data_IF_186853469607
#
_entry.id   IF_186853469607
#
_cell.length_a   1.000
_cell.length_b   1.000
_cell.length_c   1.000
_cell.angle_alpha   90.00
_cell.angle_beta   90.00
_cell.angle_gamma   90.00
#
_symmetry.space_group_name_H-M   'P 1'
#
loop_
_entity.id
_entity.type
_entity.pdbx_description
1 polymer ?
#
# COMPACT_ATOMS: atom_id res chain seq x y z
N UNK A 1 37.07 9.73 27.05
CA UNK A 1 36.59 9.92 26.11
C UNK A 1 36.03 8.48 25.59
N UNK A 2 34.86 8.72 25.83
CA UNK A 2 33.50 7.48 25.84
C UNK A 2 32.97 7.12 24.61
N UNK A 3 33.08 6.04 23.41
CA UNK A 3 32.83 6.05 22.35
C UNK A 3 31.20 5.64 22.52
N UNK A 4 30.14 6.21 22.07
CA UNK A 4 28.66 6.13 22.47
C UNK A 4 28.39 4.91 21.10
N UNK A 5 28.21 3.85 21.92
CA UNK A 5 27.97 2.63 21.00
C UNK A 5 26.07 3.36 20.97
N UNK A 6 26.37 3.47 19.32
CA UNK A 6 25.04 3.41 18.77
C UNK A 6 24.52 1.86 18.24
N UNK A 7 23.58 1.70 19.37
CA UNK A 7 22.76 0.30 19.68
C UNK A 7 21.89 0.33 17.79
N UNK A 8 22.66 -0.71 17.23
CA UNK A 8 22.43 -1.34 16.07
C UNK A 8 20.54 -1.48 16.14
N UNK A 9 19.46 -0.87 15.40
CA UNK A 9 18.09 -1.51 16.27
C UNK A 9 18.40 -2.83 15.45
N UNK A 10 18.13 -3.81 15.88
CA UNK A 10 18.22 -4.91 15.92
C UNK A 10 16.66 -4.85 14.49
N UNK A 11 17.35 -6.03 13.63
CA UNK A 11 16.96 -5.85 11.98
C UNK A 11 15.53 -5.97 11.86
N UNK A 12 14.37 -5.40 11.59
CA UNK A 12 13.51 -5.65 11.34
C UNK A 12 12.89 -7.01 10.58
N UNK A 13 12.41 -7.65 10.45
CA UNK A 13 12.84 -9.19 9.99
C UNK A 13 11.66 -8.21 8.65
N UNK A 14 12.40 -8.49 7.56
CA UNK A 14 11.74 -8.01 6.08
C UNK A 14 10.56 -9.33 5.89
N UNK A 15 9.68 -9.54 6.01
CA UNK A 15 8.81 -10.50 5.08
C UNK A 15 7.86 -9.41 3.84
N UNK A 16 8.04 -11.26 2.81
CA UNK A 16 7.28 -10.90 1.64
C UNK A 16 5.91 -10.52 1.86
N UNK A 17 5.54 -9.70 1.33
CA UNK A 17 4.07 -9.57 0.43
C UNK A 17 3.39 -10.12 -0.84
N UNK A 18 2.12 -9.76 -1.06
CA UNK A 18 1.25 -10.31 -2.00
C UNK A 18 0.77 -9.25 -2.26
N UNK A 19 0.56 -9.33 -3.86
CA UNK A 19 0.10 -8.58 -4.69
C UNK A 19 -1.18 -9.10 -4.92
N UNK A 20 -2.44 -8.06 -5.28
CA UNK A 20 -3.85 -8.67 -5.43
C UNK A 20 -4.85 -7.59 -6.19
N UNK A 21 -5.89 -7.77 -6.63
CA UNK A 21 -6.63 -6.92 -7.01
C UNK A 21 -7.45 -6.96 -6.39
N UNK A 22 -8.52 -5.61 -5.62
CA UNK A 22 -9.73 -5.60 -5.01
C UNK A 22 -10.75 -5.27 -5.50
N UNK A 23 -11.89 -6.78 -5.75
CA UNK A 23 -12.81 -7.31 -6.16
C UNK A 23 -14.12 -6.74 -5.55
N UNK A 24 -14.04 -6.51 -4.65
CA UNK A 24 -15.09 -5.59 -3.53
C UNK A 24 -15.41 -5.75 -2.08
N UNK A 25 -16.09 -5.96 -1.52
CA UNK A 25 -16.92 -5.82 -0.14
C UNK A 25 -18.47 -7.11 -0.32
N UNK A 26 -17.81 -7.40 0.79
CA UNK A 26 -19.09 -8.23 1.12
C UNK A 26 -19.07 -8.60 3.16
N UNK A 27 -19.52 -9.10 3.52
CA UNK A 27 -19.77 -9.50 4.79
C UNK A 27 -20.07 -11.38 4.78
N UNK A 28 -19.67 -11.75 6.24
CA UNK A 28 -19.21 -12.99 6.78
C UNK A 28 -19.82 -13.20 7.94
N UNK A 29 -20.49 -13.77 8.94
CA UNK A 29 -20.75 -14.77 9.81
C UNK A 29 -19.46 -15.26 10.36
N UNK A 30 -19.21 -14.76 12.00
CA UNK A 30 -18.51 -16.04 12.27
C UNK A 30 -19.61 -16.46 13.75
N UNK A 31 -19.06 -17.57 14.27
CA UNK A 31 -20.00 -18.80 14.66
C UNK A 31 -21.16 -18.24 16.15
N UNK A 32 -21.17 -16.99 16.24
CA UNK A 32 -22.07 -16.06 16.80
C UNK A 32 -22.88 -15.75 16.24
N UNK A 33 -22.98 -15.50 14.95
CA UNK A 33 -23.98 -14.93 14.10
C UNK A 33 -23.42 -13.09 13.73
N UNK A 34 -22.62 -12.61 14.15
CA UNK A 34 -21.97 -11.33 14.02
C UNK A 34 -21.31 -11.18 12.75
N UNK A 35 -21.90 -10.42 11.97
CA UNK A 35 -21.80 -9.69 10.63
C UNK A 35 -20.00 -9.01 10.49
N UNK A 36 -19.12 -10.03 9.78
CA UNK A 36 -18.32 -9.04 9.77
C UNK A 36 -17.90 -8.74 7.99
N UNK A 37 -17.49 -7.29 7.84
CA UNK A 37 -17.05 -6.65 7.12
C UNK A 37 -16.18 -7.21 6.45
N UNK A 38 -15.82 -7.61 5.60
CA UNK A 38 -14.96 -8.06 4.82
C UNK A 38 -14.66 -7.65 3.45
N UNK A 39 -13.33 -7.05 3.01
CA UNK A 39 -12.92 -6.82 1.45
C UNK A 39 -12.20 -8.22 0.83
N UNK A 40 -12.85 -8.28 -0.71
CA UNK A 40 -12.19 -10.09 -1.09
C UNK A 40 -10.95 -9.16 -2.31
N UNK A 41 -10.08 -9.76 -1.62
CA UNK A 41 -8.83 -9.58 -2.87
C UNK A 41 -8.84 -10.73 -3.60
N UNK A 42 -8.41 -10.11 -5.23
CA UNK A 42 -8.01 -11.71 -5.85
C UNK A 42 -6.70 -11.56 -6.11
N UNK A 43 -5.82 -12.26 -5.66
CA UNK A 43 -4.20 -12.28 -5.79
C UNK A 43 -3.80 -13.21 -7.44
N UNK A 44 -3.45 -12.58 -8.46
CA UNK A 44 -3.17 -13.49 -9.35
C UNK A 44 -1.40 -13.72 -9.39
N UNK A 45 -1.40 -14.43 -10.46
CA UNK A 45 0.20 -15.33 -10.56
C UNK A 45 0.95 -14.31 -10.25
N UNK A 46 1.68 -14.29 -9.52
CA UNK A 46 2.86 -13.61 -9.00
C UNK A 46 4.07 -14.45 -8.72
N UNK A 47 5.33 -13.82 -9.85
CA UNK A 47 6.56 -14.72 -10.29
C UNK A 47 7.64 -13.40 -9.84
N UNK A 48 8.73 -13.98 -9.32
CA UNK A 48 10.27 -13.25 -9.16
C UNK A 48 10.90 -13.09 -10.48
N UNK A 49 10.95 -11.43 -10.72
CA UNK A 49 11.63 -11.48 -11.88
C UNK A 49 12.98 -11.11 -11.93
N UNK A 50 13.44 -10.32 -10.66
CA UNK A 50 14.53 -10.16 -9.87
C UNK A 50 15.14 -10.47 -9.04
N UNK A 51 16.02 -10.90 -8.54
CA UNK A 51 16.68 -10.87 -7.18
C UNK A 51 17.89 -10.07 -6.83
N UNK A 52 17.85 -9.20 -5.80
CA UNK A 52 18.69 -7.74 -5.41
C UNK A 52 19.32 -8.22 -4.62
N UNK A 53 20.27 -8.49 -4.72
CA UNK A 53 21.63 -8.56 -3.34
C UNK A 53 22.30 -6.53 -3.01
N UNK A 54 22.61 -6.95 -1.85
CA UNK A 54 24.05 -5.77 -1.09
C UNK A 54 24.92 -5.67 -2.18
N UNK A 55 25.44 -6.57 -2.67
CA UNK A 55 26.87 -6.98 -3.32
C UNK A 55 26.63 -5.78 -4.69
N UNK A 56 25.56 -6.24 -5.49
CA UNK A 56 25.00 -5.90 -7.33
C UNK A 56 24.07 -4.33 -7.13
N UNK A 57 23.47 -4.27 -6.04
CA UNK A 57 21.78 -3.43 -6.21
C UNK A 57 22.17 -2.77 -4.74
N UNK A 58 22.96 -2.34 -3.46
CA UNK A 58 23.20 -1.86 -2.65
C UNK A 58 22.02 -2.37 -1.61
N UNK A 59 21.27 -3.40 -1.81
CA UNK A 59 20.46 -3.51 -0.80
C UNK A 59 19.89 -5.09 -1.32
N UNK A 60 19.43 -5.95 -0.07
CA UNK A 60 18.61 -6.94 -0.39
C UNK A 60 16.77 -7.08 -0.44
N UNK A 61 16.57 -7.28 -1.96
CA UNK A 61 14.96 -7.49 -2.69
C UNK A 61 14.66 -8.04 -3.20
N UNK A 62 13.37 -8.57 -3.88
CA UNK A 62 13.15 -9.59 -4.59
C UNK A 62 12.33 -8.57 -5.38
N UNK A 63 12.27 -8.77 -6.59
CA UNK A 63 11.15 -7.85 -7.52
C UNK A 63 10.60 -8.95 -7.99
N UNK A 64 9.02 -8.68 -8.00
CA UNK A 64 7.77 -9.60 -8.73
C UNK A 64 7.14 -8.89 -9.44
N UNK A 65 6.78 -9.77 -10.39
CA UNK A 65 5.82 -9.67 -11.56
C UNK A 65 4.50 -9.96 -11.44
N UNK A 66 3.33 -9.26 -11.79
CA UNK A 66 2.11 -10.29 -11.64
C UNK A 66 1.24 -9.33 -12.62
N UNK A 67 0.11 -9.83 -13.14
CA UNK A 67 -0.70 -10.10 -14.25
C UNK A 67 0.20 -10.35 -15.48
N UNK A 68 -0.25 -10.98 -16.27
CA UNK A 68 0.68 -11.21 -17.41
C UNK A 68 0.23 -10.00 -18.73
N UNK A 69 0.86 -9.44 -19.04
CA UNK A 69 1.00 -8.37 -20.44
C UNK A 69 1.31 -9.35 -21.92
N UNK A 70 0.66 -8.37 -22.59
CA UNK A 70 0.95 -8.47 -23.93
C UNK A 70 2.07 -7.30 -24.37
N UNK A 71 3.02 -8.08 -25.43
CA UNK A 71 4.00 -7.12 -25.88
C UNK A 71 3.73 -6.05 -26.11
N UNK A 72 2.53 -5.69 -26.69
CA UNK A 72 2.26 -3.95 -27.55
C UNK A 72 2.00 -3.18 -26.13
N UNK A 73 1.84 -3.63 -24.51
CA UNK A 73 1.58 -2.90 -23.94
C UNK A 73 2.66 -2.50 -22.89
N UNK A 74 3.52 -2.90 -23.73
CA UNK A 74 5.36 -2.49 -22.53
C UNK A 74 6.22 -2.20 -23.75
N UNK A 75 7.14 -1.57 -22.89
CA UNK A 75 8.38 -0.45 -23.78
C UNK A 75 9.24 -1.83 -24.69
N UNK A 76 9.93 -1.19 -25.05
CA UNK A 76 11.47 -2.35 -25.70
C UNK A 76 12.21 -2.56 -24.11
N UNK A 77 12.43 -1.68 -23.36
CA UNK A 77 13.41 -1.43 -22.28
C UNK A 77 12.87 -2.60 -21.53
N UNK A 78 11.35 -2.55 -21.04
CA UNK A 78 10.90 -3.43 -20.44
C UNK A 78 10.46 -5.06 -20.88
N UNK A 79 10.51 -5.17 -21.82
CA UNK A 79 10.58 -6.18 -23.01
C UNK A 79 11.83 -7.11 -22.41
N UNK A 80 13.09 -6.09 -22.79
CA UNK A 80 14.05 -6.42 -22.60
C UNK A 80 14.31 -7.05 -21.08
N UNK A 81 14.13 -6.42 -19.90
CA UNK A 81 14.02 -6.52 -18.53
C UNK A 81 14.06 -8.16 -18.42
N UNK A 82 12.49 -8.80 -19.24
CA UNK A 82 11.74 -10.08 -19.42
C UNK A 82 12.72 -10.60 -19.87
N UNK A 83 12.93 -10.63 -20.98
CA UNK A 83 13.90 -11.29 -21.95
C UNK A 83 15.17 -11.67 -21.39
N UNK A 84 15.88 -10.80 -20.75
CA UNK A 84 17.35 -11.27 -20.11
C UNK A 84 17.07 -12.29 -19.27
N UNK A 85 16.10 -12.76 -18.58
CA UNK A 85 15.71 -13.56 -17.11
C UNK A 85 14.75 -15.12 -18.26
N UNK A 86 15.06 -14.83 -19.39
CA UNK A 86 13.71 -15.93 -20.64
C UNK A 86 12.28 -15.47 -19.41
N UNK A 87 11.66 -14.88 -18.90
CA UNK A 87 10.43 -14.45 -18.33
C UNK A 87 9.33 -14.37 -18.92
N UNK A 88 8.17 -14.65 -18.69
CA UNK A 88 6.71 -14.12 -19.20
C UNK A 88 6.88 -12.70 -18.89
N UNK A 89 6.14 -12.00 -19.70
CA UNK A 89 5.68 -10.16 -19.41
C UNK A 89 4.85 -10.16 -18.78
N UNK A 90 4.97 -9.02 -17.21
CA UNK A 90 4.07 -8.56 -16.66
C UNK A 90 3.94 -7.34 -16.61
N UNK A 91 2.57 -6.79 -16.06
CA UNK A 91 2.29 -5.73 -16.13
C UNK A 91 2.72 -4.98 -15.17
N UNK A 92 3.09 -5.16 -13.80
CA UNK A 92 3.34 -4.94 -12.54
C UNK A 92 4.62 -5.10 -11.97
N UNK A 93 5.50 -4.36 -11.60
CA UNK A 93 6.60 -4.75 -11.37
C UNK A 93 6.59 -4.27 -9.90
N UNK A 94 6.86 -4.73 -8.97
CA UNK A 94 7.23 -4.76 -7.50
C UNK A 94 8.27 -4.95 -6.54
N UNK A 95 8.78 -4.12 -6.19
CA UNK A 95 9.71 -5.05 -5.16
C UNK A 95 9.95 -5.20 -3.62
N UNK A 96 9.80 -6.34 -2.59
CA UNK A 96 9.86 -6.62 -1.47
C UNK A 96 11.43 -6.82 -0.98
N UNK A 97 11.54 -5.43 -0.02
CA UNK A 97 12.70 -6.17 1.17
C UNK A 97 12.80 -7.32 1.76
N UNK A 98 13.78 -8.15 1.47
CA UNK A 98 13.55 -9.25 2.37
C UNK A 98 15.34 -9.38 2.67
N UNK A 99 15.32 -10.19 4.15
CA UNK A 99 16.53 -10.61 4.65
C UNK A 99 17.76 -11.37 3.72
N UNK A 100 17.07 -12.22 3.24
CA UNK A 100 17.97 -13.34 2.91
C UNK A 100 17.33 -13.49 1.19
N UNK A 101 17.44 -12.85 0.78
CA UNK A 101 17.27 -12.89 -1.01
C UNK A 101 17.81 -14.47 -1.88
N UNK A 102 18.93 -15.07 -1.47
CA UNK A 102 19.39 -16.21 -1.74
C UNK A 102 18.55 -17.46 -1.64
N UNK A 103 17.35 -17.11 -0.69
CA UNK A 103 16.30 -18.41 -0.59
C UNK A 103 15.27 -18.38 -2.00
N UNK A 104 15.63 -17.35 -2.99
CA UNK A 104 14.37 -17.15 -4.16
C UNK A 104 15.45 -17.47 -5.18
N UNK A 105 14.60 -17.85 -6.36
CA UNK A 105 15.34 -17.72 -7.21
C UNK A 105 14.63 -17.08 -8.55
N UNK A 106 14.67 -16.48 -9.72
CA UNK A 106 14.33 -15.89 -10.81
C UNK A 106 13.28 -16.75 -11.49
N UNK A 107 11.74 -16.54 -11.63
CA UNK A 107 11.00 -17.58 -12.03
C UNK A 107 10.26 -18.28 -10.75
N UNK A 108 10.46 -18.08 -9.87
CA UNK A 108 9.81 -18.77 -8.38
C UNK A 108 8.35 -17.97 -8.70
N UNK A 109 7.41 -18.76 -8.33
CA UNK A 109 5.59 -18.26 -7.81
C UNK A 109 6.20 -18.72 -6.42
N UNK A 110 5.62 -16.87 -6.42
CA UNK A 110 4.79 -16.94 -4.73
C UNK A 110 3.63 -17.18 -4.12
N UNK A 111 3.49 -18.13 -3.72
CA UNK A 111 2.28 -18.84 -3.30
C UNK A 111 1.66 -17.53 -1.92
N UNK A 112 0.56 -18.34 -1.78
CA UNK A 112 -0.32 -17.84 -0.36
C UNK A 112 -0.30 -18.09 0.84
N UNK A 113 0.57 -19.12 0.48
CA UNK A 113 0.97 -20.07 2.09
C UNK A 113 2.11 -19.47 3.06
N UNK A 114 2.28 -18.19 2.26
CA UNK A 114 3.32 -17.00 2.92
C UNK A 114 2.40 -16.36 3.70
N UNK A 115 0.99 -16.02 3.70
CA UNK A 115 0.23 -15.23 4.76
C UNK A 115 -0.25 -16.32 5.72
N UNK A 116 -0.34 -18.13 5.52
CA UNK A 116 -1.04 -18.76 6.47
C UNK A 116 -1.12 -18.60 7.83
N UNK A 117 -0.07 -18.36 8.49
CA UNK A 117 -0.15 -18.51 10.45
C UNK A 117 -0.09 -16.51 9.94
N UNK A 118 -0.25 -15.58 9.40
CA UNK A 118 -0.50 -14.45 9.81
C UNK A 118 -1.64 -13.64 9.67
N UNK A 119 -2.05 -13.47 11.44
CA UNK A 119 -3.25 -12.58 12.07
C UNK A 119 -3.71 -11.33 11.48
N UNK A 120 -2.61 -10.38 11.32
CA UNK A 120 -2.59 -9.12 10.78
C UNK A 120 -1.92 -8.68 9.71
N UNK A 121 -2.10 -8.28 8.64
CA UNK A 121 -2.23 -7.59 7.60
C UNK A 121 -2.00 -5.93 7.42
N UNK A 122 -0.87 -5.37 6.93
CA UNK A 122 -0.58 -4.20 6.67
C UNK A 122 -0.93 -4.11 4.76
N UNK A 123 -2.21 -3.12 4.52
CA UNK A 123 -2.66 -3.42 2.57
C UNK A 123 -2.43 -2.04 2.69
N UNK A 124 -1.58 -2.21 1.63
CA UNK A 124 -0.98 -0.50 0.96
C UNK A 124 -1.66 -0.57 -0.82
N UNK A 125 -2.48 0.80 -0.91
CA UNK A 125 -2.97 0.82 -2.30
C UNK A 125 -3.28 1.91 -2.52
N UNK A 126 -3.14 2.64 -3.73
CA UNK A 126 -3.93 3.71 -4.16
C UNK A 126 -5.22 4.39 -4.17
N UNK A 127 -5.25 5.25 -3.45
CA UNK A 127 -6.70 5.74 -2.77
C UNK A 127 -7.62 6.13 -3.83
N UNK A 128 -8.90 6.54 -3.86
CA UNK A 128 -9.95 7.38 -4.86
C UNK A 128 -9.18 8.76 -4.97
N UNK A 129 -9.12 9.14 -6.06
CA UNK A 129 -8.36 10.42 -6.23
C UNK A 129 -10.43 11.01 -6.26
N UNK A 130 -10.27 12.92 -5.89
CA UNK A 130 -11.11 13.50 -5.42
C UNK A 130 -11.24 14.65 -6.20
N UNK A 131 -10.10 15.14 -7.17
CA UNK A 131 -9.43 15.91 -7.70
C UNK A 131 -9.02 17.07 -6.36
N UNK A 132 -9.40 18.59 -7.10
CA UNK A 132 -8.91 19.75 -6.21
C UNK A 132 -10.15 19.67 -5.26
N UNK A 133 -9.77 19.78 -3.80
CA UNK A 133 -10.66 20.27 -2.89
C UNK A 133 -10.39 21.59 -2.21
N UNK A 134 -11.85 22.13 -1.42
CA UNK A 134 -11.63 23.29 -0.66
C UNK A 134 -10.86 22.35 1.01
N UNK A 135 -10.92 23.35 2.21
CA UNK A 135 -10.17 22.88 3.25
C UNK A 135 -11.31 21.89 3.72
N UNK A 136 -12.77 22.17 3.76
CA UNK A 136 -13.85 21.57 4.26
C UNK A 136 -13.80 20.02 4.21
N UNK A 137 -13.57 19.90 3.19
CA UNK A 137 -13.75 18.55 2.37
C UNK A 137 -12.26 17.87 2.70
N UNK A 138 -11.07 18.17 1.92
CA UNK A 138 -10.38 18.05 2.23
C UNK A 138 -8.96 17.63 4.04
N UNK A 139 -9.74 18.73 4.91
CA UNK A 139 -9.00 18.88 6.27
C UNK A 139 -10.29 19.00 7.23
N UNK A 140 -11.31 18.70 7.11
CA UNK A 140 -12.49 18.52 7.95
C UNK A 140 -12.63 20.31 8.56
N UNK A 141 -12.27 21.54 8.26
CA UNK A 141 -12.76 22.26 8.76
C UNK A 141 -13.97 22.76 8.37
N UNK A 142 -14.23 24.01 9.75
CA UNK A 142 -15.51 24.27 10.27
C UNK A 142 -15.93 25.02 8.95
N UNK A 143 -17.57 24.97 8.63
CA UNK A 143 -18.04 26.09 7.83
C UNK A 143 -18.02 27.18 8.40
N UNK A 144 -18.08 28.27 8.08
CA UNK A 144 -18.58 30.14 8.61
C UNK A 144 -20.00 29.95 8.84
N UNK A 145 -20.69 30.53 9.12
CA UNK A 145 -21.79 30.95 9.54
C UNK A 145 -22.80 31.01 8.74
N UNK A 146 -24.02 30.54 8.39
CA UNK A 146 -24.57 30.76 7.26
C UNK A 146 -25.50 31.44 7.07
N UNK A 147 -26.03 32.35 8.30
CA UNK A 147 -26.86 33.29 8.62
C UNK A 147 -26.26 34.97 9.30
N UNK A 148 -27.00 35.64 9.63
CA UNK A 148 -26.48 37.45 10.34
C UNK A 148 -25.29 37.76 9.39
N UNK A 149 -25.72 37.72 7.50
CA UNK A 149 -24.65 38.79 7.02
C UNK A 149 -23.67 38.00 6.71
N UNK A 150 -23.11 37.31 7.19
CA UNK A 150 -21.52 36.06 7.01
C UNK A 150 -21.40 35.96 5.28
N UNK A 151 -20.36 36.29 5.22
CA UNK A 151 -19.54 36.19 3.41
C UNK A 151 -18.89 34.51 3.58
N UNK A 152 -18.55 34.71 4.67
CA UNK A 152 -17.37 33.36 5.08
C UNK A 152 -17.43 32.19 5.29
N UNK A 153 -18.60 31.41 4.33
CA UNK A 153 -19.38 30.03 4.25
C UNK A 153 -18.47 28.81 4.60
N UNK A 154 -17.15 28.82 3.67
CA UNK A 154 -16.39 27.52 2.66
C UNK A 154 -14.80 28.60 2.98
N UNK A 155 -14.53 29.35 3.29
CA UNK A 155 -13.56 29.75 2.84
C UNK A 155 -12.37 29.31 4.19
N UNK A 156 -11.16 29.15 4.01
CA UNK A 156 -10.18 28.53 5.12
C UNK A 156 -9.67 29.45 6.16
N UNK A 157 -10.58 30.81 5.87
CA UNK A 157 -9.98 31.74 7.36
C UNK A 157 -8.43 31.68 7.11
N UNK A 158 -8.09 32.58 8.48
CA UNK A 158 -6.44 33.17 8.96
C UNK A 158 -5.63 32.06 7.95
N UNK A 159 -4.39 32.41 7.45
CA UNK A 159 -3.57 31.53 7.10
C UNK A 159 -2.19 31.92 8.09
N UNK A 160 -2.32 32.92 8.73
CA UNK A 160 -1.07 32.80 9.77
C UNK A 160 -1.12 34.33 10.32
N UNK A 161 -0.52 34.79 11.25
CA UNK A 161 0.04 35.82 12.10
C UNK A 161 -0.10 37.09 11.48
N UNK A 162 0.65 37.51 10.85
CA UNK A 162 0.89 38.67 10.10
C UNK A 162 2.45 38.90 9.79
N UNK A 163 2.37 39.64 10.22
CA UNK A 163 3.73 40.23 10.31
C UNK A 163 5.32 40.12 11.04
N UNK A 164 4.71 38.66 11.96
CA UNK A 164 6.11 38.34 12.88
C UNK A 164 4.90 36.80 12.40
N UNK A 165 5.61 35.82 11.82
CA UNK A 165 6.81 35.42 11.06
C UNK A 165 6.99 36.21 9.82
N UNK A 166 6.20 36.93 9.09
CA UNK A 166 5.73 37.59 7.50
C UNK A 166 5.76 36.71 7.02
N UNK A 167 5.41 35.09 6.87
CA UNK A 167 5.13 33.94 6.11
C UNK A 167 4.39 33.12 6.49
N UNK A 168 4.15 32.43 5.42
CA UNK A 168 2.94 31.13 5.93
C UNK A 168 3.77 30.01 6.44
N UNK A 169 3.58 29.43 7.37
CA UNK A 169 4.34 28.48 7.92
C UNK A 169 3.81 26.86 6.94
N UNK A 170 5.52 26.33 6.66
CA UNK A 170 4.96 25.12 5.74
C UNK A 170 4.32 24.67 6.41
N UNK A 171 3.42 23.43 5.54
CA UNK A 171 2.90 22.08 6.17
C UNK A 171 1.57 23.13 6.69
N UNK A 172 1.19 24.07 6.25
CA UNK A 172 0.05 24.90 6.64
C UNK A 172 -1.25 24.08 5.32
N UNK A 173 -2.60 23.28 6.47
CA UNK A 173 -3.40 23.04 5.58
C UNK A 173 -4.10 24.13 5.23
N UNK A 174 -4.20 23.74 3.49
CA UNK A 174 -4.69 24.94 2.35
C UNK A 174 -5.51 23.92 1.37
N UNK A 175 -6.54 24.38 0.27
CA UNK A 175 -7.03 23.72 -0.70
C UNK A 175 -6.04 22.76 -1.63
N UNK A 176 -6.34 21.86 -2.27
CA UNK A 176 -5.42 20.87 -3.21
C UNK A 176 -6.20 19.61 -3.76
N UNK A 177 -4.98 18.72 -4.20
CA UNK A 177 -5.53 17.31 -4.38
C UNK A 177 -5.99 16.87 -3.49
N UNK A 178 -7.21 15.98 -3.36
CA UNK A 178 -7.40 15.23 -2.41
C UNK A 178 -7.29 13.53 -3.01
N UNK A 179 -6.72 12.45 -2.46
CA UNK A 179 -6.38 11.24 -2.82
C UNK A 179 -5.71 11.20 -4.02
N UNK A 180 -5.83 9.84 -4.88
CA UNK A 180 -4.28 9.35 -5.86
C UNK A 180 -3.24 9.26 -5.43
N UNK A 181 -3.45 8.72 -3.65
CA UNK A 181 -2.05 8.48 -3.25
C UNK A 181 -1.62 7.50 -3.07
N UNK A 182 -0.99 6.95 -2.07
CA UNK A 182 -0.28 5.57 -1.72
C UNK A 182 -0.93 5.55 -0.45
N UNK A 183 -1.39 5.24 0.14
CA UNK A 183 -2.00 4.80 1.58
C UNK A 183 -2.16 3.90 1.94
N UNK A 184 -1.55 3.21 3.17
CA UNK A 184 -1.24 1.95 3.78
C UNK A 184 -2.45 2.07 5.10
N UNK A 185 -3.19 1.09 4.69
CA UNK A 185 -3.81 0.93 6.33
C UNK A 185 -3.20 -0.27 7.18
N UNK A 186 -2.82 -0.10 8.05
CA UNK A 186 -2.27 -1.53 9.15
C UNK A 186 -2.59 -2.16 9.92
N UNK A 187 -2.80 -3.02 10.38
CA UNK A 187 -3.29 -4.19 11.34
C UNK A 187 -4.75 -4.89 11.27
N UNK A 188 -4.84 -4.77 9.94
CA UNK A 188 -5.93 -5.29 9.28
C UNK A 188 -6.17 -6.63 9.84
N UNK A 189 -7.17 -7.39 10.44
CA UNK A 189 -7.51 -8.62 10.56
C UNK A 189 -7.37 -9.15 9.66
N UNK A 190 -6.32 -10.40 8.63
CA UNK A 190 -6.78 -11.60 8.25
C UNK A 190 -8.03 -12.78 8.68
N UNK A 191 -8.96 -12.52 7.68
CA UNK A 191 -9.89 -13.55 8.36
C UNK A 191 -10.12 -15.09 7.62
N UNK A 192 -9.61 -15.06 6.24
CA UNK A 192 -9.70 -16.14 5.69
C UNK A 192 -8.66 -16.01 4.52
N UNK A 193 -7.89 -16.97 4.19
CA UNK A 193 -7.04 -17.27 2.72
C UNK A 193 -7.58 -18.48 2.13
N UNK A 194 -8.24 -18.34 0.79
CA UNK A 194 -8.92 -19.22 0.03
C UNK A 194 -7.74 -19.60 -1.38
N UNK A 195 -6.71 -20.82 -0.86
CA UNK A 195 -5.63 -20.60 -1.91
C UNK A 195 -6.05 -21.27 -3.06
N UNK A 196 -7.64 -22.38 -3.22
CA UNK A 196 -7.99 -22.86 -4.26
C UNK A 196 -8.89 -21.78 -5.11
N UNK A 197 -9.39 -20.42 -4.91
CA UNK A 197 -9.53 -19.37 -5.95
C UNK A 197 -8.76 -18.41 -5.69
N UNK A 198 -7.32 -18.32 -4.78
CA UNK A 198 -6.39 -17.22 -5.15
C UNK A 198 -7.12 -16.24 -4.54
N UNK A 199 -8.14 -15.91 -3.04
CA UNK A 199 -8.92 -15.21 -2.88
C UNK A 199 -8.11 -14.69 -1.30
N UNK A 200 -8.42 -13.72 -0.88
CA UNK A 200 -7.83 -13.01 0.05
C UNK A 200 -8.96 -12.63 0.64
N UNK A 201 -9.51 -12.54 2.53
CA UNK A 201 -10.64 -12.09 2.94
C UNK A 201 -9.90 -11.20 4.21
N UNK A 202 -10.25 -9.52 4.00
CA UNK A 202 -9.24 -8.72 4.89
C UNK A 202 -10.94 -8.35 5.77
N UNK A 203 -10.20 -7.90 7.16
CA UNK A 203 -11.83 -7.45 7.65
C UNK A 203 -11.73 -5.99 7.23
N UNK A 204 -12.32 -5.57 7.29
CA UNK A 204 -12.94 -3.86 6.77
C UNK A 204 -12.67 -3.18 5.21
N UNK A 205 -12.28 -2.24 5.41
CA UNK A 205 -12.24 -1.53 4.35
C UNK A 205 -10.40 -1.33 3.72
N UNK A 206 -10.28 -1.44 2.65
CA UNK A 206 -8.92 -1.35 2.02
C UNK A 206 -8.82 0.40 0.67
N UNK A 207 -8.16 0.45 0.71
CA UNK A 207 -7.58 1.90 0.14
C UNK A 207 -7.72 0.92 -1.59
N UNK A 208 -8.78 2.16 -2.56
CA UNK A 208 -8.59 2.27 -3.75
C UNK A 208 -10.14 1.52 -4.44
N UNK A 209 -10.98 2.18 -5.35
CA UNK A 209 -11.88 1.26 -5.89
C UNK A 209 -11.89 -0.01 -6.56
N UNK A 210 -13.00 -0.33 -6.70
CA UNK A 210 -12.70 -2.01 -7.21
C UNK A 210 -11.52 -2.21 -8.42
N UNK A 211 -11.14 -2.98 -9.01
CA UNK A 211 -10.49 -3.28 -9.90
C UNK A 211 -8.81 -2.88 -9.55
N UNK A 212 -8.75 -1.78 -8.60
CA UNK A 212 -7.17 -1.25 -8.23
C UNK A 212 -6.44 -2.53 -7.62
N UNK A 213 -4.96 -2.29 -7.81
CA UNK A 213 -4.00 -3.25 -7.13
C UNK A 213 -3.79 -2.87 -5.95
N UNK A 214 -3.32 -3.44 -5.57
CA UNK A 214 -3.26 -3.25 -3.27
C UNK A 214 -2.17 -4.64 -3.24
N UNK A 215 -1.41 -4.00 -2.00
CA UNK A 215 -0.02 -4.79 -1.98
C UNK A 215 -0.47 -5.34 -0.14
N UNK A 216 -0.37 -6.66 0.12
CA UNK A 216 -0.58 -7.12 1.30
C UNK A 216 0.67 -7.56 1.92
N UNK A 217 1.05 -7.33 2.64
CA UNK A 217 2.01 -7.36 3.36
C UNK A 217 2.07 -8.07 5.22
N UNK A 218 2.72 -8.54 5.48
CA UNK A 218 2.02 -9.12 7.14
C UNK A 218 2.70 -8.12 8.06
N UNK A 219 1.82 -7.90 9.05
CA UNK A 219 2.12 -6.51 9.83
C UNK A 219 3.28 -6.60 10.34
N UNK A 220 4.19 -5.90 10.79
CA UNK A 220 5.68 -6.06 11.28
C UNK A 220 5.82 -5.36 12.92
N UNK A 221 4.41 -4.85 13.47
CA UNK A 221 4.29 -4.11 14.44
C UNK A 221 3.61 -5.29 15.75
N UNK A 222 4.54 -6.17 16.11
CA UNK A 222 3.81 -6.47 17.74
C UNK A 222 4.14 -5.70 18.81
N UNK A 223 2.63 -4.72 19.17
CA UNK A 223 2.90 -4.76 19.89
C UNK A 223 1.92 -5.58 21.34
N UNK A 224 3.06 -5.59 22.42
CA UNK A 224 2.51 -6.66 23.61
C UNK A 224 1.35 -5.97 23.93
#
# INVERSE_FOLDING_TARGET
MSASSRMSRKGKNMTLGVIGKKVGMTQIFDEQGLAIPVTVIKVDETVVTQVKTVETDGYNAIQVGTIAAKEKHLTKAELGHFKKNSLNNYRHLQEFRVDNPQDYKVGDKIELSVLDNVEKVDVTGKSIGKGFQGTVKRWNFGRGPMGHGSKNHREPGSIGAGTTPSRVIKGKRMAGNMGNERVTISKLKLVRVDAANNLILVKGSVPGCEGRLVTIVPTRTKWN
#
